data_IF_752976746821
#
_entry.id   IF_752976746821
#
_cell.length_a   1.000
_cell.length_b   1.000
_cell.length_c   1.000
_cell.angle_alpha   90.00
_cell.angle_beta   90.00
_cell.angle_gamma   90.00
#
_symmetry.space_group_name_H-M   'P 1'
#
loop_
_entity.id
_entity.type
_entity.pdbx_description
1 polymer ?
#
# COMPACT_ATOMS: atom_id res chain seq x y z
N UNK A 1 -10.76 12.20 16.09
CA UNK A 1 -10.29 11.15 17.50
C UNK A 1 -10.37 10.02 16.59
N UNK A 2 -9.88 9.41 16.83
CA UNK A 2 -9.77 7.41 16.98
C UNK A 2 -8.12 7.24 16.39
N UNK A 3 -7.74 6.49 16.84
CA UNK A 3 -7.79 5.37 18.05
C UNK A 3 -6.28 5.65 18.60
N UNK A 4 -6.43 5.87 20.16
CA UNK A 4 -5.60 5.45 21.04
C UNK A 4 -5.85 3.80 22.02
N UNK A 5 -4.97 3.33 21.21
CA UNK A 5 -4.91 2.02 22.30
C UNK A 5 -3.55 1.11 21.78
N UNK A 6 -2.41 2.10 22.49
CA UNK A 6 -1.02 1.47 21.66
C UNK A 6 -0.74 0.84 23.62
N UNK A 7 -1.40 -0.30 24.10
CA UNK A 7 -0.70 -0.91 25.59
C UNK A 7 0.22 -1.69 24.91
N UNK A 8 1.80 -1.23 24.52
CA UNK A 8 3.24 -1.81 24.33
C UNK A 8 3.25 -2.54 22.77
N UNK A 9 2.51 -2.04 21.73
CA UNK A 9 2.78 -2.63 20.42
C UNK A 9 2.78 -1.48 19.41
N UNK A 10 3.30 -0.23 19.77
CA UNK A 10 3.65 0.80 18.78
C UNK A 10 4.48 1.01 17.78
N UNK A 11 5.61 -0.19 17.87
CA UNK A 11 6.52 -0.33 16.24
C UNK A 11 5.72 -1.22 15.34
N UNK A 12 4.59 -1.99 16.10
CA UNK A 12 3.97 -3.07 15.15
C UNK A 12 3.00 -2.40 14.47
N UNK A 13 2.39 -1.21 15.27
CA UNK A 13 1.16 -0.66 14.55
C UNK A 13 1.77 0.58 13.50
N UNK A 14 3.03 0.80 13.42
CA UNK A 14 3.80 1.28 12.29
C UNK A 14 4.29 0.56 11.00
N UNK A 15 3.67 -0.80 11.96
CA UNK A 15 4.50 -2.06 10.34
C UNK A 15 3.50 -2.32 9.53
N UNK A 16 2.46 -1.76 9.73
CA UNK A 16 1.17 -2.38 9.03
C UNK A 16 1.34 -2.05 7.46
N UNK A 17 1.17 -3.05 6.42
CA UNK A 17 1.14 -2.83 5.27
C UNK A 17 0.07 -2.11 4.52
N UNK A 18 -0.32 -0.76 4.47
CA UNK A 18 -1.02 -0.28 3.68
C UNK A 18 -1.52 -0.57 2.20
N UNK A 19 -0.81 -1.06 1.57
CA UNK A 19 -1.14 -1.77 0.20
C UNK A 19 -2.11 -3.32 0.92
N UNK A 20 -1.27 -3.67 1.32
CA UNK A 20 -1.76 -5.30 1.76
C UNK A 20 -2.90 -4.97 2.57
N UNK A 21 -3.17 -3.71 3.40
CA UNK A 21 -4.80 -3.70 4.19
C UNK A 21 -5.57 -3.40 2.78
N UNK A 22 -5.58 -2.25 1.77
CA UNK A 22 -6.11 -1.97 0.80
C UNK A 22 -6.54 -3.58 -0.10
N UNK A 23 -5.68 -4.15 -0.08
CA UNK A 23 -6.43 -6.00 -1.07
C UNK A 23 -6.80 -6.70 -0.29
N UNK A 24 -6.90 -6.76 0.89
CA UNK A 24 -7.75 -7.07 2.36
C UNK A 24 -9.06 -6.47 2.03
N UNK A 25 -8.89 -5.17 2.42
CA UNK A 25 -10.58 -4.59 2.27
C UNK A 25 -11.41 -4.94 0.69
N UNK A 26 -10.75 -4.49 0.06
CA UNK A 26 -10.92 -4.87 -1.57
C UNK A 26 -11.35 -6.48 -2.09
N UNK A 27 -10.91 -7.59 -1.28
CA UNK A 27 -11.14 -8.60 -1.66
C UNK A 27 -12.59 -9.13 -0.37
N UNK A 28 -12.86 -8.72 0.70
CA UNK A 28 -13.77 -8.57 1.89
C UNK A 28 -14.95 -8.13 1.31
N UNK A 29 -14.73 -6.59 0.71
CA UNK A 29 -16.06 -6.04 0.44
C UNK A 29 -17.06 -6.50 -0.56
N UNK A 30 -16.96 -7.16 -1.23
CA UNK A 30 -17.77 -7.93 -2.03
C UNK A 30 -18.44 -9.57 -0.77
N UNK A 31 -17.55 -10.07 -0.12
CA UNK A 31 -18.25 -11.02 0.91
C UNK A 31 -19.21 -10.01 1.79
N UNK A 32 -18.93 -8.79 2.45
CA UNK A 32 -19.91 -8.37 3.23
C UNK A 32 -21.07 -8.19 2.48
N UNK A 33 -21.04 -7.78 1.39
CA UNK A 33 -22.21 -7.53 0.93
C UNK A 33 -23.20 -8.81 1.04
N UNK A 34 -22.91 -10.03 0.89
CA UNK A 34 -23.80 -11.44 0.98
C UNK A 34 -23.84 -11.44 1.96
N UNK A 35 -23.13 -11.36 3.46
CA UNK A 35 -23.42 -11.98 4.83
C UNK A 35 -24.57 -11.32 5.53
N UNK A 36 -24.70 -12.54 5.92
CA UNK A 36 -26.29 -11.77 7.06
C UNK A 36 -25.72 -11.27 8.24
N UNK A 37 -27.07 -10.72 8.98
CA UNK A 37 -26.97 -9.42 10.29
C UNK A 37 -26.04 -10.68 10.82
N UNK A 38 -25.99 -11.93 11.08
CA UNK A 38 -25.52 -11.91 12.18
C UNK A 38 -24.23 -13.12 12.12
N UNK A 39 -23.77 -12.80 11.10
CA UNK A 39 -22.26 -13.71 10.38
C UNK A 39 -21.57 -12.03 9.96
N UNK A 40 -22.19 -10.63 10.29
CA UNK A 40 -21.18 -9.70 9.88
C UNK A 40 -20.27 -9.49 10.94
N UNK A 41 -20.45 -10.04 12.33
CA UNK A 41 -19.59 -9.69 13.11
C UNK A 41 -18.25 -10.91 13.32
N UNK A 42 -18.58 -11.88 12.76
CA UNK A 42 -17.80 -12.92 12.11
C UNK A 42 -17.09 -12.61 11.39
N UNK A 43 -17.49 -12.16 9.67
CA UNK A 43 -16.83 -11.61 8.61
C UNK A 43 -15.97 -10.39 9.67
N UNK A 44 -16.45 -9.35 10.32
CA UNK A 44 -15.23 -8.08 10.77
C UNK A 44 -14.18 -9.00 11.67
N UNK A 45 -14.15 -9.78 12.48
CA UNK A 45 -13.36 -10.47 13.32
C UNK A 45 -12.22 -11.67 12.55
N UNK A 46 -12.70 -11.57 11.04
CA UNK A 46 -11.98 -12.43 10.10
C UNK A 46 -11.23 -11.23 9.45
N UNK A 47 -11.89 -10.29 8.93
CA UNK A 47 -10.73 -9.04 8.50
C UNK A 47 -9.80 -8.39 9.28
N UNK A 48 -10.36 -8.21 10.62
CA UNK A 48 -9.04 -7.62 12.07
C UNK A 48 -8.43 -8.77 12.13
N UNK A 49 -8.32 -10.04 11.66
CA UNK A 49 -7.01 -11.03 12.15
C UNK A 49 -6.48 -10.90 10.49
N UNK A 50 -6.92 -11.02 9.47
CA UNK A 50 -6.41 -10.75 8.36
C UNK A 50 -5.26 -9.68 8.60
N UNK A 51 -6.03 -8.10 8.70
CA UNK A 51 -4.99 -7.26 8.72
C UNK A 51 -3.89 -7.28 9.91
N UNK A 52 -4.34 -7.69 10.85
CA UNK A 52 -2.91 -8.27 11.93
C UNK A 52 -1.96 -8.81 11.82
N UNK A 53 -1.93 -10.01 10.25
CA UNK A 53 -1.12 -10.87 9.85
C UNK A 53 -0.43 -9.66 8.76
N UNK A 54 -0.49 -8.38 8.42
CA UNK A 54 0.14 -7.92 7.67
C UNK A 54 1.24 -7.11 8.15
N UNK A 55 1.78 -7.19 9.03
CA UNK A 55 3.05 -7.20 9.33
C UNK A 55 4.51 -6.95 8.36
N UNK A 56 4.59 -5.62 7.53
CA UNK A 56 5.97 -5.23 6.81
C UNK A 56 7.35 -5.85 7.61
N UNK A 57 7.87 -6.88 7.30
CA UNK A 57 9.01 -7.20 8.41
C UNK A 57 10.20 -6.25 8.40
N UNK A 58 10.62 -5.93 9.85
CA UNK A 58 11.49 -4.90 10.15
C UNK A 58 13.12 -5.50 8.95
N UNK A 59 13.33 -4.48 8.38
CA UNK A 59 14.53 -4.81 7.39
C UNK A 59 15.72 -3.39 8.07
N UNK A 60 16.16 -3.93 8.92
CA UNK A 60 17.27 -2.99 9.91
C UNK A 60 18.37 -2.01 8.58
N UNK A 61 19.01 -3.08 7.99
CA UNK A 61 19.34 -2.30 7.09
C UNK A 61 18.99 -1.61 5.29
N UNK A 62 17.81 -1.13 5.50
CA UNK A 62 17.12 -0.58 4.47
C UNK A 62 17.73 1.06 5.01
N UNK A 63 18.73 1.27 4.80
CA UNK A 63 19.31 2.91 4.50
C UNK A 63 18.44 3.17 2.80
N UNK A 64 18.04 3.67 2.90
CA UNK A 64 17.35 4.73 1.47
C UNK A 64 19.04 4.63 0.51
N UNK A 65 19.88 4.47 0.14
CA UNK A 65 20.40 4.97 -1.06
C UNK A 65 19.43 4.09 -1.86
N UNK A 66 18.72 4.82 -2.42
CA UNK A 66 18.40 4.27 -4.24
C UNK A 66 19.35 4.40 -4.95
N UNK A 67 20.29 3.76 -5.09
CA UNK A 67 21.66 3.10 -6.17
C UNK A 67 20.63 3.66 -7.27
N UNK A 68 21.26 5.01 -7.58
CA UNK A 68 21.57 5.69 -8.86
C UNK A 68 21.72 4.11 -9.80
N UNK A 69 20.46 3.79 -10.48
CA UNK A 69 20.26 3.18 -11.65
C UNK A 69 21.88 3.01 -12.75
N UNK A 70 22.45 2.49 -12.57
CA UNK A 70 23.88 2.29 -13.31
C UNK A 70 23.53 2.22 -14.57
N UNK A 71 22.54 1.55 -15.13
CA UNK A 71 22.04 1.68 -16.53
C UNK A 71 21.85 3.04 -17.29
N UNK A 72 22.78 3.40 -18.03
CA UNK A 72 22.83 5.03 -18.61
C UNK A 72 21.44 4.51 -19.20
N UNK A 73 20.09 5.69 -19.03
CA UNK A 73 18.85 5.82 -20.21
C UNK A 73 19.27 5.62 -21.21
N UNK A 74 18.23 4.61 -21.97
CA UNK A 74 18.71 4.32 -23.30
C UNK A 74 18.04 5.35 -24.33
N UNK A 75 17.48 6.21 -23.55
CA UNK A 75 17.35 7.51 -23.92
C UNK A 75 17.53 8.68 -23.27
N UNK A 76 18.02 9.89 -23.78
CA UNK A 76 18.03 11.05 -23.28
C UNK A 76 17.07 11.85 -22.59
N UNK A 77 17.39 12.23 -21.33
CA UNK A 77 16.41 13.19 -20.49
C UNK A 77 15.47 14.16 -21.42
N UNK A 78 13.92 14.06 -21.24
CA UNK A 78 13.07 15.12 -21.85
C UNK A 78 13.51 16.32 -21.70
N UNK A 79 14.41 17.40 -22.98
CA UNK A 79 14.96 18.90 -22.57
C UNK A 79 13.67 19.52 -22.52
N UNK A 80 12.32 19.28 -22.96
CA UNK A 80 11.29 19.99 -22.74
C UNK A 80 9.64 19.35 -22.18
N UNK A 81 8.90 19.58 -21.52
CA UNK A 81 7.81 19.32 -21.26
C UNK A 81 7.40 17.80 -22.11
N UNK A 82 6.71 16.85 -21.65
CA UNK A 82 5.88 16.19 -22.67
C UNK A 82 5.06 16.41 -23.45
N UNK A 83 3.98 17.70 -23.21
CA UNK A 83 3.09 18.32 -23.80
C UNK A 83 3.23 18.61 -25.54
N UNK A 84 4.88 19.49 -24.62
CA UNK A 84 5.49 20.08 -26.07
C UNK A 84 5.70 19.48 -26.91
N UNK A 85 6.66 18.52 -26.46
CA UNK A 85 7.23 17.58 -27.83
C UNK A 85 6.12 16.96 -27.98
N UNK A 86 5.15 16.58 -27.82
CA UNK A 86 3.83 15.89 -28.50
C UNK A 86 3.48 16.43 -29.63
N UNK A 87 2.65 17.61 -29.10
CA UNK A 87 2.94 19.12 -29.73
C UNK A 87 3.41 19.08 -31.34
N UNK A 88 5.12 18.64 -31.19
CA UNK A 88 5.84 19.22 -32.24
C UNK A 88 5.86 17.77 -33.21
N UNK A 89 5.53 16.73 -32.78
CA UNK A 89 5.71 15.61 -33.36
C UNK A 89 4.08 15.06 -34.53
N UNK A 90 3.27 16.31 -34.54
CA UNK A 90 1.59 16.26 -35.03
C UNK A 90 1.77 17.49 -36.03
N UNK A 91 2.21 18.52 -36.15
CA UNK A 91 2.67 19.60 -36.96
C UNK A 91 3.76 19.12 -37.64
#
# INVERSE_FOLDING_TARGET
MMLNRADNSEVEALRVSLQGIRQQFNHFRPEFLHLAPSERQRGYQALLSAVRELIIPFRANRSEPRVVKRRPKPFPHFREPCSVLKAKLVA
#
